data_IF_160898927172
#
_entry.id   IF_160898927172
#
_cell.length_a   1.000
_cell.length_b   1.000
_cell.length_c   1.000
_cell.angle_alpha   90.00
_cell.angle_beta   90.00
_cell.angle_gamma   90.00
#
_symmetry.space_group_name_H-M   'P 1'
#
loop_
_entity.id
_entity.type
_entity.pdbx_description
1 polymer ?
#
# COMPACT_ATOMS: atom_id res chain seq x y z
N UNK A 1 15.84 -4.82 10.37
CA UNK A 1 15.20 -5.46 9.58
C UNK A 1 13.70 -5.41 9.52
N UNK A 2 13.54 -5.25 8.23
CA UNK A 2 11.99 -4.99 8.05
C UNK A 2 11.43 -6.50 8.26
N UNK A 3 10.46 -6.78 9.02
CA UNK A 3 9.95 -8.55 9.45
C UNK A 3 9.27 -9.26 8.07
N UNK A 4 9.55 -10.14 7.83
CA UNK A 4 9.09 -11.21 6.74
C UNK A 4 7.81 -10.82 6.35
N UNK A 5 6.52 -10.42 7.20
CA UNK A 5 5.46 -10.29 6.98
C UNK A 5 5.56 -8.66 6.73
N UNK A 6 6.15 -7.13 6.75
CA UNK A 6 6.28 -6.36 6.40
C UNK A 6 6.90 -6.61 5.19
N UNK A 7 7.90 -7.51 4.76
CA UNK A 7 7.99 -7.36 3.05
C UNK A 7 6.87 -8.12 2.07
N UNK A 8 6.06 -9.51 2.88
CA UNK A 8 4.87 -9.43 2.37
C UNK A 8 4.48 -8.63 2.07
N UNK A 9 3.74 -7.52 2.39
CA UNK A 9 3.01 -6.84 2.33
C UNK A 9 3.60 -5.58 1.24
N UNK A 10 4.92 -5.36 1.36
CA UNK A 10 5.55 -4.28 0.57
C UNK A 10 5.42 -4.50 -1.13
N UNK A 11 5.71 -6.14 -0.59
CA UNK A 11 6.21 -6.43 -2.30
C UNK A 11 5.14 -6.27 -3.51
N UNK A 12 3.90 -6.62 -3.14
CA UNK A 12 3.37 -6.59 -4.01
C UNK A 12 2.74 -5.02 -4.39
N UNK A 13 3.05 -3.77 -3.23
CA UNK A 13 3.20 -2.42 -3.33
C UNK A 13 3.92 -1.91 -3.95
N UNK A 14 5.12 -3.20 -4.50
CA UNK A 14 6.44 -2.15 -5.14
C UNK A 14 6.34 -2.36 -6.65
N UNK A 15 5.61 -3.76 -6.91
CA UNK A 15 5.58 -4.34 -7.97
C UNK A 15 4.40 -4.16 -8.73
N UNK A 16 2.81 -3.74 -8.20
CA UNK A 16 1.94 -3.17 -8.51
C UNK A 16 1.51 -1.86 -8.36
N UNK A 17 2.14 -1.06 -7.26
CA UNK A 17 1.80 0.73 -7.03
C UNK A 17 2.11 1.52 -8.11
N UNK A 18 3.04 1.54 -8.98
CA UNK A 18 3.11 2.63 -9.74
C UNK A 18 1.64 2.31 -10.77
N UNK A 19 1.22 1.47 -11.26
CA UNK A 19 0.11 1.16 -12.38
C UNK A 19 -1.19 1.12 -11.66
N UNK A 20 -1.24 1.01 -10.33
CA UNK A 20 -2.35 1.10 -9.56
C UNK A 20 -2.80 2.76 -9.04
N UNK A 21 -1.39 3.47 -8.57
CA UNK A 21 -1.68 4.49 -8.50
C UNK A 21 -1.66 5.62 -9.71
N UNK A 22 -1.53 4.94 -10.80
CA UNK A 22 -0.70 6.73 -11.74
C UNK A 22 -2.19 7.12 -11.55
N UNK A 23 -1.61 8.16 -12.24
CA UNK A 23 -2.86 9.51 -12.28
C UNK A 23 -3.23 9.96 -10.84
N UNK A 24 -2.64 9.26 -9.70
CA UNK A 24 -3.33 9.90 -8.30
C UNK A 24 -2.69 11.42 -8.28
N UNK A 25 -2.60 11.94 -7.37
CA UNK A 25 -2.03 13.45 -7.02
C UNK A 25 -1.30 13.03 -5.81
N UNK A 26 -1.85 11.99 -5.02
CA UNK A 26 -1.26 11.41 -3.85
C UNK A 26 -1.33 10.03 -3.15
N UNK A 27 -0.70 9.42 -4.08
CA UNK A 27 -0.56 7.57 -3.84
C UNK A 27 -0.01 7.73 -2.31
N UNK A 28 0.77 7.93 -1.94
CA UNK A 28 0.98 7.75 -0.19
C UNK A 28 -0.28 8.02 0.52
N UNK A 29 -1.14 8.37 -0.05
CA UNK A 29 -2.68 9.02 0.96
C UNK A 29 -3.23 8.01 1.09
N UNK A 30 -3.89 7.54 -0.67
CA UNK A 30 -4.51 5.87 -0.62
C UNK A 30 -4.13 4.81 0.37
N UNK A 31 -2.65 4.80 -0.39
CA UNK A 31 -1.55 3.40 0.68
C UNK A 31 -1.93 4.03 1.91
N UNK A 32 -1.82 4.94 2.61
CA UNK A 32 -2.12 4.93 3.75
C UNK A 32 -3.33 4.84 4.02
N UNK A 33 -4.61 5.19 3.47
CA UNK A 33 -6.05 4.80 3.40
C UNK A 33 -6.06 3.41 3.87
N UNK A 34 -5.84 2.71 3.14
CA UNK A 34 -5.61 0.74 3.18
C UNK A 34 -5.35 0.76 4.51
N UNK A 35 -4.68 1.30 5.22
CA UNK A 35 -3.69 0.48 6.44
C UNK A 35 -4.55 1.73 7.63
N UNK A 36 -4.92 2.32 7.58
CA UNK A 36 -5.44 3.06 8.57
C UNK A 36 -5.98 2.95 9.79
N UNK A 37 -6.69 2.30 9.56
CA UNK A 37 -7.85 1.70 10.40
C UNK A 37 -7.32 0.23 10.95
N UNK A 38 -8.33 -0.70 12.00
CA UNK A 38 -7.52 -1.85 12.55
C UNK A 38 -7.46 -2.77 11.51
N UNK A 39 -8.00 -3.28 10.94
CA UNK A 39 -7.97 -4.07 9.53
C UNK A 39 -7.57 -3.06 8.57
N UNK A 40 -7.14 -4.07 7.50
CA UNK A 40 -6.92 -3.53 5.56
C UNK A 40 -8.08 -3.22 5.42
N UNK A 41 -8.17 -1.51 4.73
CA UNK A 41 -10.01 -1.52 4.18
C UNK A 41 -9.61 -2.19 2.28
N UNK A 42 -10.58 -3.54 2.54
CA UNK A 42 -10.25 -4.01 1.58
C UNK A 42 -11.51 -3.40 0.06
N UNK A 43 -12.67 -2.76 0.83
CA UNK A 43 -13.06 -1.81 0.08
C UNK A 43 -13.01 -0.47 -0.64
N UNK A 44 -11.93 -0.03 -0.16
CA UNK A 44 -11.07 0.89 -0.62
C UNK A 44 -10.08 0.63 -1.53
N UNK A 45 -9.57 -0.36 -1.41
CA UNK A 45 -8.71 -1.17 -2.56
C UNK A 45 -9.15 -1.95 -3.78
N UNK A 46 -10.77 -2.20 -3.59
CA UNK A 46 -11.26 -2.44 -4.46
C UNK A 46 -11.75 -1.36 -5.39
N UNK A 47 -12.11 -0.43 -5.23
CA UNK A 47 -13.10 0.92 -5.53
C UNK A 47 -11.26 1.03 -6.21
N UNK A 48 -10.23 1.46 -5.92
CA UNK A 48 -9.13 1.86 -6.39
C UNK A 48 -8.39 0.90 -7.76
N UNK A 49 -8.83 -0.43 -7.58
CA UNK A 49 -8.51 -1.65 -8.49
C UNK A 49 -9.70 -1.38 -10.27
N UNK A 50 -11.08 -0.92 -9.79
CA UNK A 50 -12.05 -0.82 -10.17
C UNK A 50 -11.76 0.53 -11.32
N UNK A 51 -10.87 1.30 -10.83
CA UNK A 51 -10.58 2.81 -11.82
C UNK A 51 -9.57 2.81 -12.94
N UNK A 52 -9.25 1.58 -13.13
CA UNK A 52 -8.13 0.62 -14.05
C UNK A 52 -9.11 0.09 -14.23
N UNK A 53 -9.33 -0.17 -15.61
CA UNK A 53 -10.39 -1.36 -16.48
C UNK A 53 -8.71 -2.17 -17.15
N UNK A 54 -8.99 -3.50 -16.69
CA UNK A 54 -7.44 -4.29 -17.34
C UNK A 54 -6.80 -4.97 -16.14
N UNK A 55 -7.42 -4.92 -14.99
CA UNK A 55 -6.09 -5.53 -13.81
C UNK A 55 -6.35 -6.92 -14.30
N UNK A 56 -5.13 -8.18 -13.90
CA UNK A 56 -4.83 -9.04 -14.27
C UNK A 56 -5.46 -9.87 -12.92
N UNK A 57 -6.04 -10.40 -12.78
CA UNK A 57 -6.22 -11.58 -11.59
C UNK A 57 -5.80 -11.76 -10.68
N UNK A 58 -4.19 -11.87 -10.81
CA UNK A 58 -2.72 -11.85 -9.83
C UNK A 58 -2.62 -10.45 -9.00
N UNK A 59 -3.28 -9.21 -9.58
CA UNK A 59 -3.33 -8.24 -8.96
C UNK A 59 -4.28 -8.39 -7.71
N UNK A 60 -5.71 -8.83 -7.60
CA UNK A 60 -6.73 -9.32 -6.85
C UNK A 60 -6.47 -10.41 -5.87
N UNK A 61 -5.45 -11.05 -6.24
CA UNK A 61 -5.01 -12.11 -5.26
C UNK A 61 -3.82 -11.48 -4.62
N UNK A 62 -3.03 -10.89 -5.06
CA UNK A 62 -1.61 -10.29 -4.05
C UNK A 62 -2.42 -9.20 -3.58
N UNK A 63 -3.72 -8.29 -3.57
CA UNK A 63 -4.14 -7.26 -2.38
C UNK A 63 -5.30 -7.66 -1.56
N UNK A 64 -5.01 -9.12 -1.99
CA UNK A 64 -6.24 -10.18 -0.69
C UNK A 64 -5.01 -10.61 0.08
N UNK A 65 -4.22 -10.93 -0.29
CA UNK A 65 -2.89 -11.64 0.60
C UNK A 65 -2.04 -10.55 1.23
N UNK A 66 -2.14 -9.13 0.79
CA UNK A 66 -1.69 -8.30 1.47
C UNK A 66 -2.56 -7.84 2.91
N UNK A 67 -4.03 -7.93 2.39
CA UNK A 67 -5.01 -7.49 3.39
C UNK A 67 -4.68 -8.63 4.67
N UNK A 68 -4.91 -10.44 3.97
CA UNK A 68 -4.67 -11.16 5.05
C UNK A 68 -3.45 -10.86 5.93
N UNK A 69 -2.32 -10.51 5.59
CA UNK A 69 -1.51 -10.44 6.32
C UNK A 69 -1.27 -8.85 7.39
N UNK A 70 -1.33 -8.04 6.88
CA UNK A 70 -2.07 -7.02 7.95
C UNK A 70 -2.80 -7.33 8.76
N UNK A 71 -4.19 -7.69 8.65
CA UNK A 71 -5.05 -8.10 9.47
C UNK A 71 -4.54 -8.95 10.83
N UNK A 72 -3.74 -9.48 10.48
CA UNK A 72 -2.88 -10.76 11.32
C UNK A 72 -1.17 -10.19 11.99
N UNK A 73 -0.83 -8.38 11.71
CA UNK A 73 -0.40 -8.05 12.19
C UNK A 73 -0.68 -7.38 13.33
N UNK A 74 1.02 -7.80 14.73
CA UNK A 74 0.79 -7.01 16.15
C UNK A 74 0.27 -5.49 15.71
N UNK A 75 -0.18 -4.58 16.44
CA UNK A 75 -0.60 -3.35 16.46
C UNK A 75 1.08 -2.54 16.53
N UNK A 76 1.51 -3.31 17.35
CA UNK A 76 3.14 -2.25 16.94
C UNK A 76 3.94 -2.49 15.61
N UNK A 77 3.51 -3.58 14.67
CA UNK A 77 4.00 -3.82 13.49
C UNK A 77 3.52 -3.03 12.27
N UNK A 78 2.10 -3.31 12.48
CA UNK A 78 0.68 -1.94 11.88
C UNK A 78 1.72 -0.61 12.00
N UNK A 79 1.89 -0.07 13.16
CA UNK A 79 2.40 1.14 13.22
C UNK A 79 3.71 1.57 13.02
N UNK A 80 4.40 0.45 12.77
CA UNK A 80 5.79 0.77 11.78
C UNK A 80 5.57 0.37 10.36
N UNK A 81 4.88 0.01 10.17
CA UNK A 81 3.81 -0.15 8.33
C UNK A 81 3.81 1.37 8.02
N UNK A 82 2.99 2.14 8.52
CA UNK A 82 2.52 3.53 8.48
C UNK A 82 3.58 4.13 8.97
N UNK A 83 4.36 3.90 9.75
CA UNK A 83 6.27 5.49 9.76
C UNK A 83 6.86 5.27 8.02
N UNK A 84 6.46 3.34 8.00
CA UNK A 84 7.40 3.25 6.52
C UNK A 84 6.85 3.80 5.43
N UNK A 85 5.82 4.05 5.42
CA UNK A 85 5.01 4.83 4.31
C UNK A 85 4.77 6.40 4.34
N UNK A 86 4.71 6.89 5.38
CA UNK A 86 5.39 8.14 5.81
C UNK A 86 6.64 8.60 5.39
N UNK A 87 7.34 7.81 5.83
CA UNK A 87 8.93 8.15 5.47
C UNK A 87 8.92 7.86 4.03
N UNK A 88 8.57 6.83 3.30
CA UNK A 88 8.51 6.76 1.97
C UNK A 88 8.21 8.20 0.82
N UNK A 89 6.93 8.84 1.80
CA UNK A 89 6.02 10.20 1.30
C UNK A 89 7.33 11.51 1.57
N UNK A 90 7.89 11.43 2.64
CA UNK A 90 8.87 12.49 2.86
C UNK A 90 9.99 12.77 1.74
N UNK A 91 10.25 11.56 1.71
CA UNK A 91 11.56 11.17 0.39
C UNK A 91 10.86 11.45 -0.87
N UNK A 92 9.89 11.04 -1.07
CA UNK A 92 9.54 11.19 -2.73
C UNK A 92 9.19 12.47 -2.86
N UNK A 93 8.74 13.23 -1.99
CA UNK A 93 8.57 15.11 -1.55
C UNK A 93 9.53 15.49 -1.83
N UNK A 94 10.76 15.15 -0.99
CA UNK A 94 12.04 15.93 -1.01
C UNK A 94 12.80 15.62 -2.80
N UNK A 95 12.64 14.51 -3.53
CA UNK A 95 12.79 14.14 -4.75
C UNK A 95 12.20 15.31 -5.74
N UNK A 96 10.92 15.87 -5.17
CA UNK A 96 10.16 16.21 -6.30
C UNK A 96 10.32 17.99 -5.66
N UNK A 97 10.71 18.11 -4.67
CA UNK A 97 10.70 19.76 -4.36
C UNK A 97 12.53 20.12 -4.78
N UNK A 98 13.18 18.58 -5.02
CA UNK A 98 14.86 19.28 -5.96
C UNK A 98 14.57 19.60 -7.58
N UNK A 99 13.62 19.19 -8.19
CA UNK A 99 13.12 19.35 -10.11
C UNK A 99 12.81 20.28 -9.71
#
# INVERSE_FOLDING_TARGET
MATAALNAIAAPLRAYGPVVFEGYEEPHAEIMALVWGPRFDREHAHTLLERRPGYVPQVLQAVRQAADHFDRLPEAERQRLRTLILRHRSRWDNIRAAH
#
